data_IF_339674856034
#
_entry.id   IF_339674856034
#
_cell.length_a   1.000
_cell.length_b   1.000
_cell.length_c   1.000
_cell.angle_alpha   90.00
_cell.angle_beta   90.00
_cell.angle_gamma   90.00
#
_symmetry.space_group_name_H-M   'P 1'
#
loop_
_entity.id
_entity.type
_entity.pdbx_description
1 polymer ?
#
# COMPACT_ATOMS: atom_id res chain seq x y z
N UNK A 1 -21.03 13.08 6.32
CA UNK A 1 -20.42 12.72 4.88
C UNK A 1 -19.23 13.39 4.74
N UNK A 2 -18.86 14.94 4.98
CA UNK A 2 -17.12 15.08 4.71
C UNK A 2 -16.07 14.53 5.31
N UNK A 3 -16.58 13.81 6.87
CA UNK A 3 -15.45 13.47 7.27
C UNK A 3 -15.11 11.95 6.79
N UNK A 4 -16.23 11.39 6.25
CA UNK A 4 -15.61 10.09 4.85
C UNK A 4 -14.99 10.72 4.02
N UNK A 5 -15.27 11.63 3.14
CA UNK A 5 -14.46 11.73 2.14
C UNK A 5 -13.04 12.00 2.58
N UNK A 6 -12.94 13.27 3.84
CA UNK A 6 -11.86 13.25 4.33
C UNK A 6 -11.15 11.66 4.34
N UNK A 7 -11.35 11.17 5.11
CA UNK A 7 -11.36 9.14 6.01
C UNK A 7 -10.97 8.81 3.95
N UNK A 8 -11.75 9.05 3.19
CA UNK A 8 -11.08 8.69 1.77
C UNK A 8 -9.87 9.17 1.43
N UNK A 9 -9.54 10.15 1.35
CA UNK A 9 -8.27 11.36 1.08
C UNK A 9 -6.83 10.35 1.83
N UNK A 10 -7.24 10.73 2.87
CA UNK A 10 -6.12 9.38 3.94
C UNK A 10 -6.17 8.57 3.46
N UNK A 11 -6.86 7.38 3.13
CA UNK A 11 -7.06 6.27 3.13
C UNK A 11 -5.93 5.93 0.95
N UNK A 12 -6.53 7.17 0.58
CA UNK A 12 -5.38 6.89 -0.98
C UNK A 12 -4.01 7.49 -0.84
N UNK A 13 -3.82 8.56 0.09
CA UNK A 13 -2.72 9.00 0.27
C UNK A 13 -1.69 7.91 1.17
N UNK A 14 -1.89 7.50 1.59
CA UNK A 14 -1.11 6.16 2.44
C UNK A 14 -1.33 4.93 1.28
N UNK A 15 -2.10 4.85 0.91
CA UNK A 15 -1.88 3.65 -0.35
C UNK A 15 -1.11 3.78 -1.12
N UNK A 16 -0.43 5.62 -1.84
CA UNK A 16 0.58 5.84 -2.82
C UNK A 16 1.51 5.88 -2.00
N UNK A 17 1.98 5.90 -0.51
CA UNK A 17 2.66 6.19 0.26
C UNK A 17 3.55 4.78 -0.12
N UNK A 18 1.95 4.17 0.71
CA UNK A 18 2.69 2.54 0.30
C UNK A 18 3.33 1.32 -0.82
N UNK A 19 2.63 2.10 -1.99
CA UNK A 19 3.40 1.29 -2.73
C UNK A 19 4.35 2.62 -4.01
N UNK A 20 4.71 3.59 -3.08
CA UNK A 20 5.60 4.04 -3.31
C UNK A 20 7.54 3.29 -2.64
N UNK A 21 7.13 2.89 -1.12
CA UNK A 21 7.62 2.20 -0.44
C UNK A 21 7.83 0.82 -0.98
N UNK A 22 6.75 -0.07 -1.88
CA UNK A 22 7.02 -1.10 -1.92
C UNK A 22 8.22 -1.20 -3.59
N UNK A 23 8.10 -0.03 -4.05
CA UNK A 23 9.12 0.11 -5.18
C UNK A 23 10.57 0.51 -4.98
N UNK A 24 10.74 1.51 -3.79
CA UNK A 24 11.86 1.51 -3.06
C UNK A 24 12.56 0.33 -2.55
N UNK A 25 11.59 -0.53 -1.92
CA UNK A 25 11.95 -1.92 -1.46
C UNK A 25 12.62 -2.52 -2.38
N UNK A 26 11.91 -2.90 -3.53
CA UNK A 26 12.28 -3.64 -4.90
C UNK A 26 13.43 -3.34 -5.15
N UNK A 27 13.90 -1.79 -5.63
CA UNK A 27 15.35 -1.52 -5.87
C UNK A 27 16.55 -1.39 -4.76
N UNK A 28 15.82 -1.44 -3.70
CA UNK A 28 16.97 -2.22 -2.72
C UNK A 28 17.17 -3.70 -2.80
N UNK A 29 16.23 -4.30 -2.46
CA UNK A 29 16.39 -5.78 -3.54
C UNK A 29 17.33 -6.30 -4.17
N UNK A 30 16.97 -6.12 -5.50
CA UNK A 30 18.28 -5.77 -6.20
C UNK A 30 19.42 -5.20 -6.46
N UNK A 31 19.84 -4.28 -5.62
CA UNK A 31 21.09 -3.73 -4.95
C UNK A 31 21.71 -5.29 -3.87
N UNK A 32 21.16 -5.45 -3.14
CA UNK A 32 21.68 -6.39 -2.30
C UNK A 32 21.95 -7.60 -3.43
N UNK A 33 21.03 -7.69 -4.07
CA UNK A 33 21.37 -9.20 -5.33
C UNK A 33 22.88 -9.14 -5.96
N UNK A 34 22.42 -7.55 -6.06
CA UNK A 34 24.73 -7.18 -7.21
C UNK A 34 25.67 -6.98 -6.28
N UNK A 35 25.38 -6.96 -4.94
CA UNK A 35 25.95 -6.85 -3.93
C UNK A 35 26.37 -8.43 -3.70
N UNK A 36 25.77 -9.21 -3.58
CA UNK A 36 25.95 -10.96 -2.89
C UNK A 36 25.18 -10.86 -0.97
N UNK A 37 24.63 -10.03 -1.32
CA UNK A 37 24.38 -9.22 0.20
C UNK A 37 22.84 -9.98 0.89
N UNK A 38 23.01 -11.53 1.08
CA UNK A 38 22.12 -12.44 1.09
C UNK A 38 20.85 -12.11 2.50
N UNK A 39 21.42 -11.92 3.34
CA UNK A 39 20.27 -11.30 5.27
C UNK A 39 19.94 -10.42 4.19
N UNK A 40 20.37 -9.37 4.10
CA UNK A 40 19.51 -8.31 3.34
C UNK A 40 18.87 -8.53 2.71
N UNK A 41 18.79 -8.91 1.61
CA UNK A 41 18.15 -9.86 0.45
C UNK A 41 16.44 -9.83 1.01
N UNK A 42 17.16 -11.49 2.13
CA UNK A 42 15.96 -12.09 3.05
C UNK A 42 14.81 -10.72 3.32
N UNK A 43 15.60 -9.97 4.33
CA UNK A 43 15.10 -8.76 5.17
C UNK A 43 13.75 -8.01 4.17
N UNK A 44 14.38 -7.78 2.67
CA UNK A 44 13.61 -7.23 2.16
C UNK A 44 12.29 -7.95 1.50
N UNK A 45 12.99 -9.00 1.33
CA UNK A 45 11.70 -10.35 0.64
C UNK A 45 10.36 -10.05 1.95
N UNK A 46 10.41 -10.53 2.90
CA UNK A 46 9.98 -10.51 4.17
C UNK A 46 9.08 -9.32 4.47
N UNK A 47 9.89 -7.88 4.24
CA UNK A 47 8.84 -6.82 3.72
C UNK A 47 8.37 -6.64 2.93
N UNK A 48 8.62 -6.57 1.68
CA UNK A 48 7.94 -6.51 0.36
C UNK A 48 6.50 -7.54 0.52
N UNK A 49 6.80 -9.15 0.77
CA UNK A 49 5.61 -9.67 1.34
C UNK A 49 4.50 -9.05 2.22
N UNK A 50 4.93 -8.98 3.60
CA UNK A 50 4.14 -7.35 4.63
C UNK A 50 3.42 -6.22 3.55
N UNK A 51 3.92 -5.51 3.18
CA UNK A 51 3.81 -4.55 2.24
C UNK A 51 3.03 -4.66 1.23
N UNK A 52 2.65 -5.71 0.80
CA UNK A 52 1.92 -6.13 -0.52
C UNK A 52 0.40 -6.77 0.47
N UNK A 53 0.40 -7.33 1.35
CA UNK A 53 -0.43 -7.70 2.20
C UNK A 53 -1.13 -6.45 2.82
N UNK A 54 -0.68 -5.28 3.23
CA UNK A 54 -1.23 -4.30 3.60
C UNK A 54 -1.97 -3.16 2.51
N UNK A 55 -0.84 -3.53 1.34
CA UNK A 55 -1.51 -2.20 0.43
C UNK A 55 -3.01 -3.29 -0.48
N UNK A 56 -3.40 -4.55 -0.21
CA UNK A 56 -4.25 -5.30 -0.30
C UNK A 56 -5.47 -4.87 0.26
N UNK A 57 -5.19 -5.13 1.43
CA UNK A 57 -6.06 -4.73 2.57
C UNK A 57 -6.30 -3.25 2.73
N UNK A 58 -5.91 -2.12 2.25
CA UNK A 58 -5.63 -0.44 2.11
C UNK A 58 -6.80 -0.43 0.76
N UNK A 59 -6.60 -1.19 -0.40
CA UNK A 59 -7.50 -1.27 -1.37
C UNK A 59 -8.49 -1.87 -1.39
N UNK A 60 -8.77 -2.75 -0.59
CA UNK A 60 -10.13 -3.40 -0.37
C UNK A 60 -11.25 -2.41 0.48
N UNK A 61 -10.23 -1.98 1.72
CA UNK A 61 -11.36 -0.91 2.59
C UNK A 61 -11.40 0.24 1.47
N UNK A 62 -10.37 0.97 0.84
CA UNK A 62 -10.84 1.90 0.00
C UNK A 62 -11.88 1.96 -1.25
N UNK A 63 -11.44 0.58 -1.39
CA UNK A 63 -13.10 0.04 -2.27
C UNK A 63 -14.18 0.00 -1.64
N UNK A 64 -14.85 -0.71 -0.82
CA UNK A 64 -15.86 -0.05 0.65
C UNK A 64 -16.43 0.69 0.61
N UNK A 65 -15.05 1.98 1.09
CA UNK A 65 -15.68 3.28 1.43
C UNK A 65 -16.59 3.85 0.29
N UNK A 66 -15.90 3.77 -1.13
CA UNK A 66 -16.16 3.97 -2.22
C UNK A 66 -17.31 3.55 -2.72
N UNK A 67 -17.85 2.57 -2.76
CA UNK A 67 -19.31 1.79 -2.78
C UNK A 67 -20.42 2.75 -1.75
N UNK A 68 -19.67 2.11 -0.76
CA UNK A 68 -20.65 3.24 0.70
C UNK A 68 -21.36 4.64 -0.10
N UNK A 69 -20.54 5.58 -0.25
CA UNK A 69 -20.28 6.99 -0.86
C UNK A 69 -21.09 6.92 -1.66
N UNK A 70 -21.02 6.25 -2.90
CA UNK A 70 -21.36 6.24 -3.93
C UNK A 70 -23.15 5.85 -3.84
N UNK A 71 -23.39 4.88 -3.15
CA UNK A 71 -24.58 4.19 -2.60
C UNK A 71 -25.69 5.47 -2.06
N UNK A 72 -25.23 6.55 -1.39
CA UNK A 72 -25.20 7.39 -0.33
C UNK A 72 -25.20 8.80 -1.44
N UNK A 73 -24.74 8.92 -2.38
CA UNK A 73 -25.24 9.38 -3.31
C UNK A 73 -26.19 9.77 -4.28
N UNK A 74 -26.87 8.54 -4.45
CA UNK A 74 -28.07 8.27 -5.21
C UNK A 74 -29.40 8.59 -4.62
N UNK A 75 -29.19 8.28 -3.13
CA UNK A 75 -30.49 8.26 -2.17
C UNK A 75 -30.57 9.86 -1.69
#
# INVERSE_FOLDING_TARGET
MEQLYAAMDELLQTESELNALKAVMSVMREGCRARESQEMEDVLCVFEIYLSCVAEHMRNSIHILDQFLAERKKG
#
